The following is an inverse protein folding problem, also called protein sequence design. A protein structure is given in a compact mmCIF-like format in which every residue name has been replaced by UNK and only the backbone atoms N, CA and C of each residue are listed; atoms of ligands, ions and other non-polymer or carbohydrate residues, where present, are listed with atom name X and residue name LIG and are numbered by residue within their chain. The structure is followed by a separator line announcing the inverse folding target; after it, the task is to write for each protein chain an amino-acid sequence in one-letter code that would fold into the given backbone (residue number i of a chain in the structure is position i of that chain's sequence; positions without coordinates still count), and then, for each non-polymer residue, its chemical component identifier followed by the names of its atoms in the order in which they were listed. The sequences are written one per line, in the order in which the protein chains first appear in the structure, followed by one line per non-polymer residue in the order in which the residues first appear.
data_IF_862960247938
#
_entry.id   IF_862960247938
#
_cell.length_a   1.000
_cell.length_b   1.000
_cell.length_c   1.000
_cell.angle_alpha   90.00
_cell.angle_beta   90.00
_cell.angle_gamma   90.00
#
_symmetry.space_group_name_H-M   'P 1'
#
loop_
_entity.id
_entity.type
_entity.pdbx_description
1 polymer ?
#
# COMPACT_ATOMS: atom_id res chain seq x y z
N UNK A 1 -21.34 -16.01 38.02
CA UNK A 1 -19.84 -16.58 36.95
C UNK A 1 -20.49 -16.43 35.42
N UNK A 2 -22.13 -16.91 34.95
CA UNK A 2 -23.06 -16.32 33.93
C UNK A 2 -23.04 -15.13 33.41
N UNK A 3 -22.85 -14.04 33.88
CA UNK A 3 -23.08 -12.49 33.87
C UNK A 3 -21.71 -12.28 32.83
N UNK A 4 -20.64 -12.47 33.45
CA UNK A 4 -19.74 -11.84 32.79
C UNK A 4 -19.82 -12.76 31.28
N UNK A 5 -19.76 -14.18 31.32
CA UNK A 5 -19.39 -14.95 29.81
C UNK A 5 -20.54 -14.26 28.98
N UNK A 6 -21.61 -14.03 29.46
CA UNK A 6 -22.78 -13.69 28.12
C UNK A 6 -22.32 -11.94 27.81
N UNK A 7 -21.75 -11.10 29.04
CA UNK A 7 -21.21 -9.93 28.12
C UNK A 7 -20.25 -9.90 27.60
N UNK A 8 -19.03 -11.11 28.02
CA UNK A 8 -17.76 -10.93 26.97
C UNK A 8 -18.36 -12.07 25.59
N UNK A 9 -19.57 -12.19 25.26
CA UNK A 9 -19.89 -13.25 23.90
C UNK A 9 -20.18 -11.57 23.36
N UNK A 10 -21.46 -10.69 23.97
CA UNK A 10 -21.83 -9.49 23.47
C UNK A 10 -20.97 -8.80 22.95
N UNK A 11 -19.41 -8.67 23.98
CA UNK A 11 -18.59 -7.83 23.33
C UNK A 11 -17.28 -8.62 22.03
N UNK A 12 -17.39 -9.58 22.08
CA UNK A 12 -16.70 -10.50 20.99
C UNK A 12 -17.61 -10.31 19.77
N UNK A 13 -19.18 -10.05 19.62
CA UNK A 13 -20.31 -10.24 18.53
C UNK A 13 -19.98 -8.45 17.90
N UNK A 14 -20.40 -7.76 19.27
CA UNK A 14 -20.09 -6.14 18.20
C UNK A 14 -18.59 -6.13 17.81
N UNK A 15 -16.95 -6.34 18.39
CA UNK A 15 -16.64 -6.82 17.79
C UNK A 15 -15.99 -7.10 16.67
N UNK A 16 -16.62 -8.40 16.03
CA UNK A 16 -16.64 -9.04 14.81
C UNK A 16 -17.88 -8.07 13.84
N UNK A 17 -18.81 -7.51 14.40
CA UNK A 17 -19.56 -6.42 13.54
C UNK A 17 -18.97 -5.24 12.97
N UNK A 18 -18.12 -4.74 13.97
CA UNK A 18 -16.99 -3.66 13.94
C UNK A 18 -16.32 -4.06 12.78
N UNK A 19 -15.47 -5.05 13.02
CA UNK A 19 -14.68 -5.77 12.03
C UNK A 19 -14.74 -5.37 10.58
N UNK A 20 -15.91 -6.22 10.51
CA UNK A 20 -16.83 -5.85 9.14
C UNK A 20 -16.88 -4.76 8.72
N UNK A 21 -17.80 -4.24 9.07
CA UNK A 21 -17.96 -3.30 9.22
C UNK A 21 -16.80 -2.22 8.61
N UNK A 22 -15.53 -2.15 8.96
CA UNK A 22 -14.38 -1.57 8.58
C UNK A 22 -13.34 -2.05 7.71
N UNK A 23 -13.79 -3.24 7.69
CA UNK A 23 -13.26 -3.91 6.39
C UNK A 23 -14.01 -3.24 4.87
N UNK A 24 -15.32 -3.89 5.02
CA UNK A 24 -15.86 -3.12 4.53
C UNK A 24 -15.45 -1.61 3.31
N UNK A 25 -15.69 -0.59 4.57
CA UNK A 25 -15.46 0.54 4.42
C UNK A 25 -13.81 0.81 3.92
N UNK A 26 -13.22 -0.19 4.58
CA UNK A 26 -11.76 -0.25 3.85
C UNK A 26 -11.66 -0.55 2.11
N UNK A 27 -12.26 -1.54 1.99
CA UNK A 27 -12.46 -1.83 0.52
C UNK A 27 -13.16 -0.93 0.30
N UNK A 28 -14.13 -0.22 0.07
CA UNK A 28 -15.35 0.92 -0.75
C UNK A 28 -14.22 1.58 -0.88
N UNK A 29 -13.65 2.34 0.13
CA UNK A 29 -12.87 3.86 0.22
C UNK A 29 -11.30 3.15 -0.86
N UNK A 30 -10.80 1.81 -0.86
CA UNK A 30 -10.18 1.49 -2.05
C UNK A 30 -10.45 1.57 -3.28
N UNK A 31 -11.42 1.15 -3.53
CA UNK A 31 -12.41 1.23 -4.98
C UNK A 31 -12.42 2.92 -5.57
N UNK A 32 -13.07 3.38 -4.55
CA UNK A 32 -13.33 4.73 -4.69
C UNK A 32 -11.56 5.57 -5.22
N UNK A 33 -10.82 5.30 -4.12
CA UNK A 33 -9.27 5.95 -4.44
C UNK A 33 -8.81 5.88 -5.51
N UNK A 34 -8.63 4.89 -5.94
CA UNK A 34 -7.97 3.78 -7.31
C UNK A 34 -9.46 4.45 -8.52
N UNK A 35 -10.25 4.48 -8.17
CA UNK A 35 -11.35 5.25 -9.41
C UNK A 35 -10.63 7.16 -9.42
N UNK A 36 -10.38 7.77 -8.54
CA UNK A 36 -10.04 9.01 -8.12
C UNK A 36 -8.57 9.22 -8.94
N UNK A 37 -7.76 8.05 -8.66
CA UNK A 37 -6.48 8.41 -9.37
C UNK A 37 -6.60 7.74 -10.57
N UNK A 38 -7.19 7.15 -11.14
CA UNK A 38 -7.58 7.35 -13.10
C UNK A 38 -8.16 8.48 -13.28
N UNK A 39 -9.17 9.45 -13.01
CA UNK A 39 -9.37 10.14 -12.90
C UNK A 39 -8.57 11.51 -13.62
N UNK A 40 -7.20 11.69 -13.10
CA UNK A 40 -6.47 12.32 -13.27
C UNK A 40 -6.86 14.27 -12.45
N UNK A 41 -6.78 14.98 -13.75
CA UNK A 41 -7.18 16.17 -13.20
C UNK A 41 -8.57 16.57 -13.58
N UNK A 42 -9.38 15.47 -13.62
CA UNK A 42 -11.05 15.04 -13.38
C UNK A 42 -10.68 14.89 -11.96
N UNK A 43 -10.65 14.50 -11.09
CA UNK A 43 -10.89 13.67 -10.08
C UNK A 43 -11.90 15.29 -8.96
N UNK A 44 -12.90 13.81 -8.28
CA UNK A 44 -13.34 14.79 -7.72
C UNK A 44 -12.88 15.59 -6.03
N UNK A 45 -12.15 16.17 -5.86
CA UNK A 45 -11.41 16.65 -4.81
C UNK A 45 -12.55 16.60 -3.13
N UNK A 46 -13.96 17.02 -3.68
CA UNK A 46 -15.01 16.66 -2.19
C UNK A 46 -14.86 15.18 -1.74
N UNK A 47 -14.87 14.09 -2.48
CA UNK A 47 -14.45 12.79 -2.53
C UNK A 47 -13.13 12.30 -1.50
N UNK A 48 -12.47 12.95 -1.84
CA UNK A 48 -10.75 12.83 -1.14
C UNK A 48 -10.77 13.42 0.19
N UNK A 49 -11.54 14.65 0.08
CA UNK A 49 -11.48 15.43 1.46
C UNK A 49 -12.34 14.47 2.50
N UNK A 50 -13.29 14.01 1.85
CA UNK A 50 -14.17 13.43 2.55
C UNK A 50 -13.67 12.07 3.08
N UNK A 51 -12.63 11.34 2.61
CA UNK A 51 -11.91 10.26 2.82
C UNK A 51 -11.03 10.71 3.90
N UNK A 52 -10.66 11.82 3.68
CA UNK A 52 -9.14 12.31 4.87
C UNK A 52 -9.93 12.39 5.81
N UNK A 53 -11.20 13.37 5.97
CA UNK A 53 -11.75 14.01 7.79
C UNK A 53 -12.21 12.88 8.05
N UNK A 54 -12.52 11.55 7.76
CA UNK A 54 -13.89 10.79 8.12
C UNK A 54 -12.62 9.60 8.82
N UNK A 55 -11.42 8.98 7.62
CA UNK A 55 -10.26 8.71 8.12
C UNK A 55 -9.60 9.04 9.30
N UNK A 56 -9.25 10.29 9.53
CA UNK A 56 -8.40 11.27 10.62
C UNK A 56 -9.16 11.13 11.82
N UNK A 57 -10.42 11.51 11.80
CA UNK A 57 -11.04 11.43 12.79
C UNK A 57 -11.32 10.05 13.24
N UNK A 58 -11.33 8.91 12.79
CA UNK A 58 -11.59 7.41 12.88
C UNK A 58 -10.44 7.13 13.86
N UNK A 59 -8.87 7.40 13.26
CA UNK A 59 -7.88 6.83 13.90
C UNK A 59 -7.12 7.32 15.23
N UNK A 60 -7.74 9.23 14.89
CA UNK A 60 -7.65 10.12 16.18
C UNK A 60 -8.62 9.68 17.44
N UNK A 61 -9.80 8.93 17.14
CA UNK A 61 -11.22 8.19 17.66
C UNK A 61 -10.51 7.57 18.71
N UNK A 62 -10.46 6.24 17.76
CA UNK A 62 -10.11 5.23 18.35
C UNK A 62 -8.60 4.97 19.06
N UNK A 63 -7.59 5.56 19.02
CA UNK A 63 -6.44 5.79 20.04
C UNK A 63 -6.84 7.10 21.19
N UNK A 64 -7.89 7.75 21.12
CA UNK A 64 -8.25 8.19 22.04
C UNK A 64 -9.34 7.50 22.76
N UNK A 65 -9.90 6.43 22.71
CA UNK A 65 -10.82 6.08 23.08
C UNK A 65 -9.92 4.58 23.80
N UNK A 66 -9.11 4.16 22.97
CA UNK A 66 -8.31 3.12 23.63
C UNK A 66 -6.86 3.66 24.64
N UNK A 67 -6.79 5.20 25.12
CA UNK A 67 -5.70 5.18 25.15
C UNK A 67 -5.09 4.57 26.64
N UNK A 68 -5.83 4.23 27.49
CA UNK A 68 -5.31 3.50 28.69
C UNK A 68 -5.21 2.16 28.11
N UNK A 69 -5.56 1.50 27.36
CA UNK A 69 -5.49 -0.19 27.23
C UNK A 69 -4.44 -0.28 26.12
N UNK A 70 -3.24 0.36 26.40
CA UNK A 70 -1.99 -0.01 26.00
C UNK A 70 -1.71 0.06 23.82
N UNK A 71 -3.11 0.27 23.68
CA UNK A 71 -3.00 0.02 22.13
C UNK A 71 -2.51 0.90 21.29
N UNK A 72 -1.63 1.61 21.64
CA UNK A 72 -0.51 3.17 20.93
C UNK A 72 0.88 2.05 20.94
N UNK A 73 1.11 1.09 22.03
CA UNK A 73 2.61 0.68 22.26
C UNK A 73 3.11 -0.49 20.78
N UNK A 74 2.24 -1.28 20.42
CA UNK A 74 2.57 -1.87 19.20
C UNK A 74 2.81 -1.04 18.00
N UNK A 75 1.57 0.19 17.97
CA UNK A 75 2.13 1.08 17.05
C UNK A 75 3.51 1.79 17.16
N UNK A 76 4.06 2.14 18.31
CA UNK A 76 5.12 2.70 18.27
C UNK A 76 6.65 1.11 18.03
N UNK A 77 6.34 0.53 17.77
CA UNK A 77 6.91 -0.84 17.94
C UNK A 77 7.28 -1.22 19.43
N UNK A 78 6.49 -0.76 20.65
CA UNK A 78 7.10 -1.38 21.63
C UNK A 78 6.17 -2.25 22.20
N UNK A 79 6.54 -3.68 23.40
CA UNK A 79 5.62 -4.82 23.44
C UNK A 79 4.61 -4.53 24.52
N UNK A 80 3.61 -4.82 24.31
CA UNK A 80 2.38 -4.75 25.65
C UNK A 80 3.20 -4.84 27.02
N UNK A 81 1.97 -4.13 27.69
CA UNK A 81 3.35 -3.63 29.46
C UNK A 81 2.32 -5.36 30.01
N UNK A 82 1.39 -5.69 29.52
CA UNK A 82 1.49 -7.22 30.65
C UNK A 82 1.72 -8.04 29.28
N UNK A 83 1.42 -9.36 29.58
CA UNK A 83 1.30 -10.66 28.53
C UNK A 83 -0.16 -10.61 27.94
N UNK A 84 -0.57 -10.91 26.72
CA UNK A 84 -1.63 -9.97 26.14
C UNK A 84 -1.89 -11.73 26.13
N UNK A 85 -3.72 -12.11 26.95
CA UNK A 85 -4.08 -13.22 25.87
C UNK A 85 -4.37 -13.59 24.82
N UNK A 86 -4.41 -14.75 23.93
CA UNK A 86 -4.29 -14.51 22.90
C UNK A 86 -5.25 -13.84 22.06
N UNK A 87 -6.42 -13.66 21.83
CA UNK A 87 -7.90 -12.78 21.64
C UNK A 87 -7.13 -11.66 21.84
N UNK A 88 -6.64 -10.80 22.27
CA UNK A 88 -6.41 -9.61 22.78
C UNK A 88 -4.99 -9.24 22.31
N UNK A 89 -4.21 -10.25 22.07
CA UNK A 89 -3.15 -10.13 20.99
C UNK A 89 -3.80 -9.99 18.84
N UNK A 90 -4.74 -10.73 19.18
CA UNK A 90 -5.15 -10.46 17.64
C UNK A 90 -5.78 -9.31 17.96
N UNK A 91 -6.70 -8.34 18.66
CA UNK A 91 -7.59 -7.62 18.56
C UNK A 91 -6.32 -6.32 18.54
N UNK A 92 -5.18 -6.39 19.15
CA UNK A 92 -4.29 -5.50 19.26
C UNK A 92 -3.77 -5.21 17.65
N UNK A 93 -3.13 -6.35 16.93
CA UNK A 93 -2.88 -6.08 15.93
C UNK A 93 -3.98 -6.13 14.85
N UNK A 94 -5.01 -6.41 14.48
CA UNK A 94 -5.95 -6.23 13.91
C UNK A 94 -6.52 -4.63 13.74
N UNK A 95 -6.52 -4.14 14.80
CA UNK A 95 -6.81 -2.79 15.10
C UNK A 95 -5.73 -1.46 14.68
N UNK A 96 -4.30 -2.17 15.12
CA UNK A 96 -3.42 -1.48 15.08
C UNK A 96 -3.25 -1.34 13.02
N UNK A 97 -3.33 -2.75 12.53
CA UNK A 97 -2.68 -2.81 11.07
C UNK A 97 -4.25 -2.15 10.44
N UNK A 98 -5.32 -1.88 10.69
CA UNK A 98 -6.48 -1.46 10.44
C UNK A 98 -6.21 -0.07 10.29
N UNK A 99 -6.17 0.55 11.54
CA UNK A 99 -5.82 2.23 11.47
C UNK A 99 -4.36 2.74 10.93
N UNK A 100 -3.36 2.11 10.48
CA UNK A 100 -1.95 2.52 9.63
C UNK A 100 -2.28 2.04 8.43
N UNK A 101 -3.66 1.41 7.93
CA UNK A 101 -4.18 1.54 6.40
C UNK A 101 -4.99 2.56 6.46
N UNK A 102 -5.66 3.07 7.29
CA UNK A 102 -6.35 4.71 7.30
C UNK A 102 -5.72 5.52 6.86
N UNK A 103 -4.47 5.31 8.09
CA UNK A 103 -3.28 6.43 7.70
C UNK A 103 -2.83 6.37 6.68
N UNK A 104 -2.43 5.15 5.87
CA UNK A 104 -1.52 5.48 4.60
C UNK A 104 -2.73 5.93 3.26
N UNK A 105 -3.99 5.59 3.30
CA UNK A 105 -4.92 5.90 2.34
C UNK A 105 -5.14 7.49 2.71
N UNK A 106 -5.10 8.21 3.53
CA UNK A 106 -5.17 9.47 4.44
C UNK A 106 -3.83 10.20 3.82
N UNK A 107 -2.87 9.75 3.44
CA UNK A 107 -0.92 10.20 2.60
C UNK A 107 -1.58 10.28 1.61
N UNK A 108 -2.26 8.93 0.91
CA UNK A 108 -2.37 8.81 -0.62
C UNK A 108 -3.61 9.54 -1.03
N UNK A 109 -4.57 9.94 -0.48
CA UNK A 109 -5.45 10.89 -0.36
C UNK A 109 -5.28 12.57 -0.47
N UNK A 110 -4.17 12.85 -0.16
CA UNK A 110 -2.91 14.08 0.06
C UNK A 110 -2.35 14.18 -0.65
N UNK A 111 -1.49 13.12 -1.20
CA UNK A 111 -0.97 13.09 -2.47
C UNK A 111 -1.78 13.44 -3.84
N UNK A 112 -2.64 12.47 -3.68
CA UNK A 112 -3.30 12.84 -4.93
C UNK A 112 -3.91 14.31 -5.01
N UNK A 113 -4.51 14.57 -3.87
CA UNK A 113 -4.37 16.21 -3.85
C UNK A 113 -3.23 17.48 -4.32
N UNK A 114 -2.50 16.81 -4.28
CA UNK A 114 -1.48 18.11 -4.06
C UNK A 114 -1.09 17.48 -5.69
N UNK A 115 -1.10 16.69 -6.37
CA UNK A 115 -0.58 16.13 -7.95
C UNK A 115 -1.93 16.81 -8.50
N UNK A 116 -3.43 17.20 -8.19
CA UNK A 116 -4.32 17.83 -9.07
C UNK A 116 -4.24 18.31 -10.49
N UNK A 117 -3.34 19.52 -9.89
CA UNK A 117 -3.27 19.93 -11.48
C UNK A 117 -2.04 20.25 -12.27
N UNK A 118 -1.35 19.41 -11.89
CA UNK A 118 -0.23 18.50 -12.39
C UNK A 118 -0.38 17.83 -13.68
N UNK A 119 0.95 17.90 -14.50
CA UNK A 119 0.79 17.74 -16.04
C UNK A 119 2.11 16.21 -16.67
N UNK A 120 2.05 15.82 -17.37
CA UNK A 120 2.42 14.64 -17.81
C UNK A 120 3.69 13.78 -16.77
N UNK A 121 5.01 14.34 -16.91
CA UNK A 121 5.77 13.89 -15.74
C UNK A 121 5.56 13.89 -14.29
N UNK A 122 4.67 14.89 -13.74
CA UNK A 122 4.26 14.47 -12.42
C UNK A 122 3.01 13.54 -12.10
N UNK A 123 2.29 13.06 -13.40
CA UNK A 123 1.37 11.81 -12.84
C UNK A 123 2.33 10.66 -12.27
N UNK A 124 3.39 10.71 -13.56
CA UNK A 124 4.24 9.61 -13.25
C UNK A 124 4.85 9.14 -12.04
N UNK A 125 5.58 10.40 -11.40
CA UNK A 125 5.79 10.98 -9.83
C UNK A 125 4.55 10.36 -9.02
N UNK A 126 3.60 11.27 -9.19
CA UNK A 126 2.73 10.89 -8.42
C UNK A 126 2.19 9.15 -8.12
N UNK A 127 2.20 8.57 -9.38
CA UNK A 127 1.88 7.02 -9.16
C UNK A 127 3.07 6.41 -8.46
N UNK A 128 4.59 6.70 -8.85
CA UNK A 128 5.87 6.28 -7.70
C UNK A 128 5.32 6.65 -6.48
N UNK A 129 5.55 7.97 -6.29
CA UNK A 129 4.94 8.26 -5.06
C UNK A 129 4.21 7.31 -4.41
N UNK A 130 3.08 6.87 -4.55
CA UNK A 130 1.60 6.14 -4.06
C UNK A 130 2.33 4.62 -4.03
N UNK A 131 3.16 3.94 -4.73
CA UNK A 131 4.16 2.82 -4.74
C UNK A 131 4.78 2.68 -3.50
N UNK A 132 5.79 3.69 -3.39
CA UNK A 132 6.33 4.45 -2.26
C UNK A 132 5.91 4.09 -1.47
N UNK A 133 4.57 4.62 -0.74
CA UNK A 133 3.48 4.87 0.03
C UNK A 133 3.26 3.39 0.79
N UNK A 134 3.13 2.21 -0.60
CA UNK A 134 2.29 1.27 -0.17
C UNK A 134 3.44 0.62 0.54
N UNK A 135 4.94 0.73 -0.04
CA UNK A 135 5.61 -0.41 0.83
C UNK A 135 6.08 -0.17 1.51
N UNK A 136 6.20 0.83 2.30
CA UNK A 136 6.43 1.55 2.80
C UNK A 136 5.31 0.66 4.78
N UNK A 137 4.23 1.11 3.47
CA UNK A 137 2.99 0.58 4.25
C UNK A 137 2.79 -0.65 4.56
N UNK A 138 3.68 -1.45 3.73
CA UNK A 138 4.10 -3.38 3.58
C UNK A 138 4.69 -3.68 4.84
N UNK A 139 6.10 -2.44 4.90
CA UNK A 139 6.89 -2.94 5.74
C UNK A 139 6.38 -2.77 7.38
N UNK A 140 5.92 -1.63 7.27
CA UNK A 140 5.72 -1.19 8.69
C UNK A 140 4.47 -2.22 9.77
N UNK A 141 3.64 -2.30 8.53
CA UNK A 141 2.44 -3.44 9.01
C UNK A 141 3.23 -4.83 8.77
N UNK A 142 4.28 -5.31 8.43
CA UNK A 142 4.56 -6.03 8.66
C UNK A 142 5.96 -6.20 10.04
N UNK A 143 6.02 -5.27 10.73
CA UNK A 143 6.95 -5.16 11.79
C UNK A 143 5.63 -5.14 12.83
N UNK A 144 4.29 -4.76 12.98
CA UNK A 144 3.05 -4.26 14.01
C UNK A 144 3.08 -5.93 14.81
N UNK A 145 2.96 -6.76 14.19
CA UNK A 145 2.76 -7.97 15.10
C UNK A 145 3.86 -8.01 16.02
N UNK A 146 5.49 -8.53 15.50
CA UNK A 146 6.30 -8.18 15.95
C UNK A 146 6.18 -8.03 17.57
N UNK A 147 6.03 -6.59 18.39
CA UNK A 147 6.22 -6.66 19.96
C UNK A 147 5.06 -7.25 20.24
N UNK A 148 4.14 -7.30 19.93
CA UNK A 148 2.82 -8.17 20.20
C UNK A 148 3.11 -9.68 20.92
N UNK A 149 3.80 -10.53 19.46
CA UNK A 149 3.69 -11.87 19.14
C UNK A 149 4.89 -12.27 20.39
N UNK A 150 5.79 -11.44 20.00
CA UNK A 150 7.56 -11.38 20.74
C UNK A 150 6.93 -11.21 22.54
N UNK A 151 5.91 -10.78 23.00
CA UNK A 151 5.79 -10.78 24.47
C UNK A 151 5.02 -11.96 24.65
N UNK A 152 4.03 -12.83 23.71
CA UNK A 152 3.02 -13.79 23.96
C UNK A 152 4.31 -15.24 24.03
N UNK A 153 4.95 -15.02 23.29
CA UNK A 153 5.47 -16.68 22.92
C UNK A 153 6.79 -16.48 23.96
N UNK A 154 7.53 -15.13 24.50
CA UNK A 154 8.16 -15.16 25.87
C UNK A 154 7.50 -15.30 26.62
N UNK A 155 6.48 -15.50 26.96
CA UNK A 155 5.89 -16.41 28.12
C UNK A 155 6.58 -17.67 28.81
N UNK A 156 7.06 -17.52 29.69
CA UNK A 156 7.50 -19.02 30.37
C UNK A 156 6.98 -19.46 31.43
N UNK A 157 5.17 -18.68 31.52
CA UNK A 157 4.07 -20.13 32.12
C UNK A 157 4.00 -21.28 31.12
N UNK A 158 4.18 -21.10 30.00
CA UNK A 158 4.09 -22.47 28.69
C UNK A 158 5.28 -23.26 28.74
N UNK A 159 5.97 -23.13 29.34
CA UNK A 159 7.33 -23.85 29.86
C UNK A 159 8.69 -23.33 28.78
N UNK A 160 9.92 -23.19 29.41
CA UNK A 160 10.76 -22.40 28.98
C UNK A 160 11.43 -23.09 27.30
N UNK A 161 11.66 -24.89 27.62
CA UNK A 161 11.87 -25.16 26.11
C UNK A 161 10.77 -24.91 24.86
N UNK A 162 9.38 -24.47 25.11
CA UNK A 162 7.90 -24.27 24.23
C UNK A 162 8.01 -22.79 24.15
N UNK A 163 8.80 -21.88 24.95
CA UNK A 163 8.86 -20.59 24.76
C UNK A 163 10.22 -20.40 23.92
N UNK A 164 11.09 -20.65 24.35
CA UNK A 164 12.01 -20.75 23.39
C UNK A 164 12.06 -20.96 22.09
N UNK A 165 11.55 -21.99 21.74
CA UNK A 165 11.25 -22.93 20.44
C UNK A 165 10.76 -22.21 19.53
N UNK A 166 9.59 -21.88 20.04
CA UNK A 166 8.47 -21.11 19.24
C UNK A 166 8.65 -19.40 18.91
N UNK A 167 9.36 -18.99 19.99
CA UNK A 167 9.83 -17.57 19.64
C UNK A 167 10.95 -17.38 18.41
N UNK A 168 11.88 -18.64 18.83
CA UNK A 168 13.23 -18.59 17.42
C UNK A 168 12.83 -19.06 16.08
N UNK A 169 11.64 -19.84 16.39
CA UNK A 169 11.07 -20.24 14.78
C UNK A 169 10.56 -19.18 14.53
N UNK A 170 9.35 -18.43 15.09
CA UNK A 170 8.35 -17.25 15.01
C UNK A 170 9.79 -15.76 14.22
N UNK A 171 10.80 -15.62 14.89
CA UNK A 171 11.76 -14.73 14.51
C UNK A 171 12.24 -15.14 13.46
N UNK A 172 12.81 -16.08 13.10
CA UNK A 172 13.25 -16.61 11.83
C UNK A 172 12.39 -16.24 10.55
N UNK A 173 11.25 -16.78 10.20
CA UNK A 173 9.96 -16.42 9.44
C UNK A 173 9.71 -14.83 9.72
N UNK A 174 9.99 -14.31 10.53
CA UNK A 174 9.83 -12.57 11.00
C UNK A 174 10.93 -12.07 9.64
N UNK A 175 12.50 -12.57 10.35
CA UNK A 175 13.59 -11.74 9.92
C UNK A 175 13.37 -12.19 8.33
N UNK A 176 13.08 -13.59 7.27
CA UNK A 176 13.06 -14.00 6.28
C UNK A 176 12.14 -12.84 5.75
N UNK A 177 10.68 -12.48 6.53
CA UNK A 177 9.59 -11.59 5.51
C UNK A 177 9.71 -10.26 5.11
N UNK A 178 10.61 -9.55 7.06
CA UNK A 178 11.09 -8.22 6.59
C UNK A 178 11.95 -8.08 5.64
N UNK A 179 13.05 -8.99 5.03
CA UNK A 179 13.88 -8.64 4.10
C UNK A 179 13.00 -8.88 2.77
N UNK A 180 12.14 -9.62 2.23
CA UNK A 180 11.70 -9.31 1.34
C UNK A 180 10.96 -7.99 1.26
N UNK A 181 10.12 -7.42 1.99
CA UNK A 181 9.50 -5.97 2.05
C UNK A 181 10.28 -5.17 2.30
N UNK A 182 11.92 -5.24 2.88
CA UNK A 182 12.93 -4.17 2.97
C UNK A 182 13.50 -4.31 1.41
N UNK A 183 13.78 -4.89 0.50
CA UNK A 183 13.94 -4.74 -0.82
C UNK A 183 13.61 -4.60 -1.37
N UNK A 184 11.83 -4.80 -1.45
CA UNK A 184 11.06 -4.55 -2.23
C UNK A 184 10.37 -2.57 -2.49
N UNK A 185 10.43 -2.01 -0.66
CA UNK A 185 10.72 -0.88 -1.06
C UNK A 185 11.92 0.00 -1.40
N UNK A 186 13.47 -0.65 -0.99
CA UNK A 186 14.38 -0.21 -1.93
C UNK A 186 14.68 -0.36 -3.30
N UNK A 187 13.73 -1.22 -3.41
CA UNK A 187 13.50 -0.88 -5.58
C UNK A 187 12.23 -0.11 -5.41
N UNK A 188 11.26 -0.23 -5.12
CA UNK A 188 10.29 1.25 -5.06
C UNK A 188 10.61 2.49 -5.19
N UNK A 189 11.93 2.91 -4.10
CA UNK A 189 12.49 4.01 -4.12
C UNK A 189 14.03 4.34 -4.74
N UNK A 190 14.39 2.97 -5.17
CA UNK A 190 15.89 3.41 -6.57
C UNK A 190 14.80 3.62 -7.94
N UNK A 191 13.30 3.25 -8.04
CA UNK A 191 12.63 3.95 -9.02
C UNK A 191 12.17 5.17 -9.43
N UNK A 192 11.89 5.66 -7.74
CA UNK A 192 11.85 7.16 -7.69
C UNK A 192 13.01 8.20 -8.29
N UNK A 193 14.48 7.31 -8.27
CA UNK A 193 15.57 8.10 -8.71
C UNK A 193 15.75 7.52 -10.27
N UNK A 194 15.60 6.71 -10.37
CA UNK A 194 16.07 6.50 -11.99
C UNK A 194 15.27 7.47 -13.05
N UNK A 195 15.77 8.10 -13.64
CA UNK A 195 14.97 8.77 -14.65
C UNK A 195 15.04 7.76 -15.68
N UNK A 196 15.66 6.59 -15.98
CA UNK A 196 15.95 6.09 -17.16
C UNK A 196 14.64 5.26 -17.54
N UNK A 197 14.65 5.32 -19.05
CA UNK A 197 14.11 5.15 -20.50
C UNK A 197 14.17 3.62 -20.22
N UNK A 198 14.43 2.77 -19.77
CA UNK A 198 13.96 1.07 -19.77
C UNK A 198 13.84 0.20 -20.65
N UNK A 199 12.44 0.85 -20.91
CA UNK A 199 11.92 0.32 -22.41
C UNK A 199 12.28 0.95 -23.53
N UNK A 200 13.45 2.12 -23.78
CA UNK A 200 13.54 2.76 -25.36
C UNK A 200 14.66 3.63 -25.39
N UNK A 201 14.84 4.37 -26.61
CA UNK A 201 15.60 5.99 -26.65
C UNK A 201 14.52 7.08 -27.36
N UNK A 202 14.62 8.39 -27.25
CA UNK A 202 14.31 8.95 -27.79
C UNK A 202 14.42 8.84 -29.12
N UNK A 203 13.20 9.11 -29.71
CA UNK A 203 13.07 9.03 -31.70
C UNK A 203 13.76 9.81 -32.04
N UNK A 204 14.23 9.81 -33.28
CA UNK A 204 15.12 11.15 -34.12
C UNK A 204 13.21 11.72 -34.69
N UNK A 205 13.60 12.94 -35.16
CA UNK A 205 12.58 13.55 -36.28
C UNK A 205 12.48 12.58 -37.32
N UNK A 206 13.18 11.63 -37.93
CA UNK A 206 12.71 11.31 -39.14
C UNK A 206 12.60 10.02 -39.23
N UNK A 207 12.42 9.16 -37.83
CA UNK A 207 11.69 7.98 -37.46
C UNK A 207 10.16 8.25 -36.81
N UNK A 208 10.19 9.22 -36.27
CA UNK A 208 9.06 9.72 -36.03
C UNK A 208 7.79 10.11 -37.73
N UNK A 209 8.73 10.95 -38.80
CA UNK A 209 8.17 11.17 -39.50
C UNK A 209 7.77 9.89 -40.57
N UNK A 210 8.76 8.94 -40.51
CA UNK A 210 8.28 7.60 -41.40
C UNK A 210 7.39 6.71 -40.31
N UNK A 211 7.46 6.98 -39.20
CA UNK A 211 5.87 6.34 -38.15
C UNK A 211 4.82 6.43 -38.35
N UNK A 212 4.22 7.99 -39.04
CA UNK A 212 4.45 9.08 -38.14
C UNK A 212 3.53 9.73 -37.32
N UNK A 213 3.11 11.04 -37.22
CA UNK A 213 3.29 11.55 -36.81
C UNK A 213 2.30 12.00 -35.35
N UNK A 214 1.39 11.00 -35.38
CA UNK A 214 0.14 11.18 -34.56
C UNK A 214 0.56 9.65 -33.38
N UNK A 215 0.25 9.70 -32.00
CA UNK A 215 0.71 9.22 -31.05
C UNK A 215 -0.76 7.47 -31.23
N UNK A 216 -0.24 6.65 -31.73
CA UNK A 216 -1.58 5.21 -31.14
C UNK A 216 -1.95 5.07 -30.07
N UNK A 217 -1.92 5.99 -28.89
CA UNK A 217 -2.66 5.92 -27.46
C UNK A 217 -3.24 7.05 -27.41
N UNK A 218 -2.64 8.02 -27.91
CA UNK A 218 -3.41 9.29 -27.61
C UNK A 218 -4.09 10.08 -28.47
N UNK A 219 -3.60 9.58 -29.93
CA UNK A 219 -4.38 10.01 -31.07
C UNK A 219 -3.93 11.32 -31.58
N UNK A 220 -2.94 11.90 -31.01
CA UNK A 220 -2.66 13.27 -30.84
C UNK A 220 -1.14 13.37 -31.35
N UNK A 221 -0.36 14.67 -31.85
CA UNK A 221 0.86 14.50 -32.53
C UNK A 221 1.54 14.11 -31.28
N UNK A 222 2.39 13.20 -31.82
CA UNK A 222 3.75 12.92 -30.65
C UNK A 222 4.06 14.02 -30.05
N UNK A 223 4.14 14.45 -28.76
CA UNK A 223 4.78 15.16 -27.54
C UNK A 223 6.18 14.13 -27.28
N UNK A 224 7.51 14.22 -27.32
CA UNK A 224 8.44 13.91 -26.72
C UNK A 224 8.48 12.30 -27.55
N UNK A 225 8.60 11.91 -28.38
CA UNK A 225 8.76 10.69 -28.64
C UNK A 225 9.51 9.89 -28.33
N UNK A 226 8.92 8.45 -28.21
CA UNK A 226 9.96 7.37 -27.49
C UNK A 226 10.10 6.12 -28.85
N UNK A 227 10.65 5.90 -28.90
CA UNK A 227 11.45 4.29 -29.66
C UNK A 227 11.61 3.39 -28.88
N UNK A 228 10.60 2.94 -28.42
CA UNK A 228 10.54 1.33 -27.55
C UNK A 228 11.85 0.39 -28.90
N UNK A 229 11.87 -1.15 -28.06
CA UNK A 229 12.78 -1.86 -28.60
C UNK A 229 12.38 -2.48 -29.70
N UNK A 230 11.21 -2.99 -29.57
CA UNK A 230 10.37 -3.49 -30.59
C UNK A 230 9.85 -2.47 -31.85
N UNK A 231 10.81 -1.80 -31.63
CA UNK A 231 10.70 -0.56 -33.07
C UNK A 231 9.46 0.48 -32.90
N UNK A 232 8.37 0.31 -32.53
CA UNK A 232 7.31 1.44 -32.27
C UNK A 232 7.36 2.76 -31.78
N UNK A 233 6.69 3.88 -31.49
CA UNK A 233 6.90 5.03 -31.44
C UNK A 233 5.51 5.43 -30.62
N UNK A 234 5.71 5.91 -29.66
CA UNK A 234 4.30 6.89 -28.76
C UNK A 234 5.45 7.72 -28.11
N UNK A 235 4.31 8.96 -27.58
CA UNK A 235 4.61 9.92 -26.32
C UNK A 235 5.65 9.19 -25.53
N UNK A 236 6.62 9.93 -24.70
CA UNK A 236 6.87 9.15 -23.34
C UNK A 236 6.20 8.60 -22.62
N UNK A 237 5.06 9.72 -22.00
CA UNK A 237 4.02 9.89 -21.03
C UNK A 237 2.81 8.94 -21.26
N UNK A 238 2.78 8.61 -22.72
CA UNK A 238 1.89 7.65 -23.03
C UNK A 238 2.71 6.08 -23.03
N UNK A 239 3.44 5.93 -23.49
CA UNK A 239 3.69 4.74 -23.39
C UNK A 239 4.10 4.15 -21.86
N UNK A 240 4.57 5.09 -21.23
CA UNK A 240 5.17 5.54 -20.10
C UNK A 240 3.68 4.84 -19.04
N UNK A 241 2.70 5.09 -19.36
CA UNK A 241 1.52 4.66 -18.44
C UNK A 241 1.24 3.48 -18.99
N UNK A 242 1.04 3.28 -19.84
CA UNK A 242 1.01 2.15 -20.69
C UNK A 242 1.50 1.01 -20.05
N UNK A 243 2.65 0.94 -20.24
CA UNK A 243 3.61 0.11 -19.06
C UNK A 243 3.86 0.10 -18.20
N UNK A 244 3.26 0.92 -17.40
CA UNK A 244 2.90 0.54 -15.70
C UNK A 244 2.11 -0.43 -15.47
N UNK A 245 0.83 -0.81 -16.49
CA UNK A 245 -0.39 -1.34 -16.24
C UNK A 245 0.10 -2.74 -17.16
N UNK A 246 0.80 -2.82 -18.34
CA UNK A 246 0.80 -3.65 -19.34
C UNK A 246 2.35 -3.56 -19.69
N UNK A 247 2.99 -4.73 -19.48
CA UNK A 247 4.15 -5.26 -19.93
C UNK A 247 4.63 -5.36 -21.47
N UNK A 248 3.72 -5.15 -22.58
CA UNK A 248 4.30 -5.31 -23.59
C UNK A 248 3.72 -4.08 -24.49
N UNK A 249 4.11 -4.17 -25.97
CA UNK A 249 3.77 -3.45 -26.94
C UNK A 249 2.61 -2.83 -27.19
N UNK A 250 1.68 -1.46 -27.25
CA UNK A 250 0.24 -1.07 -27.23
C UNK A 250 0.03 -2.01 -28.46
N UNK A 251 0.62 -2.05 -29.62
CA UNK A 251 1.06 -2.25 -31.24
C UNK A 251 1.38 -3.60 -31.51
N UNK A 252 1.98 -4.23 -31.04
CA UNK A 252 2.71 -5.55 -31.19
C UNK A 252 3.00 -6.83 -30.13
N UNK A 253 2.45 -6.40 -29.15
CA UNK A 253 2.59 -6.97 -27.47
C UNK A 253 4.03 -7.55 -27.00
N UNK A 254 4.79 -7.35 -28.11
CA UNK A 254 6.53 -7.76 -27.49
C UNK A 254 6.85 -7.70 -26.20
N UNK A 255 7.21 -7.79 -25.23
CA UNK A 255 7.67 -7.72 -23.79
C UNK A 255 8.80 -6.57 -23.78
N UNK A 256 8.23 -6.13 -23.11
CA UNK A 256 9.09 -4.60 -23.22
C UNK A 256 9.97 -4.38 -21.63
N UNK A 257 9.01 -4.76 -20.58
CA UNK A 257 9.42 -4.75 -19.58
C UNK A 257 9.76 -6.13 -18.94
N UNK A 258 10.58 -6.37 -18.46
CA UNK A 258 10.98 -7.79 -17.55
C UNK A 258 10.31 -7.35 -16.03
N UNK A 259 10.22 -8.61 -15.65
CA UNK A 259 9.46 -8.64 -13.86
C UNK A 259 9.67 -7.67 -13.27
N UNK A 260 9.20 -6.64 -12.86
CA UNK A 260 9.35 -5.72 -11.77
C UNK A 260 8.63 -5.51 -11.03
N UNK A 261 8.77 -5.24 -9.60
CA UNK A 261 7.77 -5.16 -8.25
C UNK A 261 6.51 -5.16 -8.49
N UNK A 262 5.91 -5.37 -8.20
CA UNK A 262 3.91 -4.96 -8.44
C UNK A 262 4.06 -3.34 -8.10
N UNK A 263 3.31 -2.19 -9.29
CA UNK A 263 3.28 -1.24 -9.23
C UNK A 263 1.98 -1.12 -8.43
N UNK A 264 1.91 0.27 -7.56
CA UNK A 264 1.00 0.50 -6.58
C UNK A 264 0.33 1.92 -6.85
N UNK A 265 1.05 2.16 -8.89
CA UNK A 265 0.66 3.58 -9.15
C UNK A 265 -0.82 3.93 -9.65
N UNK A 266 -1.74 2.80 -9.07
CA UNK A 266 -3.13 3.51 -9.20
C UNK A 266 -3.98 3.43 -7.84
N UNK A 267 -2.87 3.40 -6.69
CA UNK A 267 -3.29 3.53 -5.38
C UNK A 267 -3.51 2.98 -4.98
N UNK A 268 -3.83 1.44 -5.53
CA UNK A 268 -4.56 0.39 -4.93
C UNK A 268 -3.92 0.42 -3.40
N UNK A 269 -4.15 -0.38 -2.11
CA UNK A 269 -3.84 -0.69 -0.92
C UNK A 269 -4.33 -2.60 -0.73
N UNK A 270 -3.32 -2.91 -0.11
CA UNK A 270 -3.29 -4.55 0.17
C UNK A 270 -4.26 -4.71 1.05
N UNK A 271 -5.08 -5.38 0.75
CA UNK A 271 -6.74 -5.93 1.88
C UNK A 271 -6.13 -7.09 2.93
N UNK A 272 -5.45 -7.74 2.48
CA UNK A 272 -4.73 -9.53 3.21
C UNK A 272 -4.23 -8.77 4.81
N UNK A 273 -4.57 -9.39 5.59
CA UNK A 273 -4.47 -9.04 6.48
C UNK A 273 -2.89 -9.95 7.44
N UNK A 274 -2.06 -8.98 7.78
CA UNK A 274 -0.71 -9.19 8.46
C UNK A 274 -0.86 -9.73 9.81
N UNK A 275 -1.31 -11.10 10.11
CA UNK A 275 -1.58 -11.34 11.62
C UNK A 275 -0.48 -11.70 12.45
N UNK A 276 0.64 -11.91 11.81
CA UNK A 276 1.96 -13.00 11.88
C UNK A 276 3.28 -11.91 11.87
#
# INVERSE_FOLDING_TARGET
MMASSSFQLSLYCVGFFVMIWIAAVMFKSNDILRKQTALKGERKMPMLIGIVVVFTIHVFGVYWWYRNDDLVRPLVMLPPKEIPPFWHAIFFIAVNDTMVRQAAMVVKCVLLMYYKNSKGRHYRRQGQMLTVVEYSLLLYRALLPAPVWYRFFLNKEYGSLFSSLTTGLYLTFKVASMVEKVRSLLASVNALSHKDLHYGSHATTEQVLAAGDLCAICQEKMHTPILLQCKHIFCEDCASEWLERERTCPLCRALVKPGDIRSFSDGSTTLFFQLF
#
